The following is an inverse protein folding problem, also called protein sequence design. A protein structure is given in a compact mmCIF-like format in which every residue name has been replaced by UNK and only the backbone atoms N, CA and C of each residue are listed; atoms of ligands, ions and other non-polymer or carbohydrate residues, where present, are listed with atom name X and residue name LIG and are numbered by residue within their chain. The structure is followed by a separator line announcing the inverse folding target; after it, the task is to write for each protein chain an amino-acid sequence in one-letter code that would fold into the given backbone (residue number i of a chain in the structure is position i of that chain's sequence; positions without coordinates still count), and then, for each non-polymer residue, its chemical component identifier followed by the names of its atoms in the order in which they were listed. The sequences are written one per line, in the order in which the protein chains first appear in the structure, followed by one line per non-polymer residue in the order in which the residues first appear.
data_IF_646985786497
#
_entry.id   IF_646985786497
#
_cell.length_a   1.000
_cell.length_b   1.000
_cell.length_c   1.000
_cell.angle_alpha   90.00
_cell.angle_beta   90.00
_cell.angle_gamma   90.00
#
_symmetry.space_group_name_H-M   'P 1'
#
loop_
_entity.id
_entity.type
_entity.pdbx_description
1 polymer ?
#
# COMPACT_ATOMS: atom_id res chain seq x y z
N UNK A 1 -14.69 10.10 9.56
CA UNK A 1 -13.77 9.85 8.55
C UNK A 1 -12.58 11.03 8.89
N UNK A 2 -11.83 11.12 8.72
CA UNK A 2 -10.62 12.15 9.28
C UNK A 2 -9.52 12.07 8.56
N UNK A 3 -8.72 13.34 8.00
CA UNK A 3 -8.99 14.16 8.26
C UNK A 3 -10.80 14.96 7.51
N UNK A 4 -11.16 15.73 7.88
CA UNK A 4 -12.51 16.19 7.04
C UNK A 4 -12.21 17.05 5.90
N UNK A 5 -12.74 16.90 4.85
CA UNK A 5 -12.55 17.68 3.53
C UNK A 5 -11.97 19.10 3.62
N UNK A 6 -12.58 19.80 4.00
CA UNK A 6 -11.86 21.44 4.90
C UNK A 6 -10.49 21.05 5.42
N UNK A 7 -10.24 20.47 5.62
CA UNK A 7 -8.96 20.40 6.71
C UNK A 7 -8.15 19.84 5.53
N UNK A 8 -8.49 18.78 4.51
CA UNK A 8 -7.62 17.97 3.61
C UNK A 8 -7.28 19.72 2.34
N UNK A 9 -8.12 20.21 2.47
CA UNK A 9 -8.23 21.62 1.36
C UNK A 9 -7.06 22.43 1.62
N UNK A 10 -7.16 22.56 3.45
CA UNK A 10 -5.93 23.08 3.99
C UNK A 10 -4.66 22.73 4.28
N UNK A 11 -4.23 21.58 3.98
CA UNK A 11 -3.35 21.12 4.09
C UNK A 11 -2.84 21.11 2.60
N UNK A 12 -3.83 20.47 1.61
CA UNK A 12 -3.34 20.84 0.32
C UNK A 12 -2.66 22.26 -0.31
N UNK A 13 -3.26 23.03 0.22
CA UNK A 13 -3.07 24.36 -0.12
C UNK A 13 -1.76 24.71 0.54
N UNK A 14 -0.86 24.46 1.48
CA UNK A 14 0.04 24.56 1.73
C UNK A 14 1.23 23.70 1.00
N UNK A 15 0.81 23.21 0.25
CA UNK A 15 1.96 22.50 -1.07
C UNK A 15 2.70 21.49 -0.25
N UNK A 16 2.79 21.26 1.04
CA UNK A 16 3.74 20.63 1.77
C UNK A 16 3.92 19.22 1.73
N UNK A 17 2.70 17.83 1.14
CA UNK A 17 2.36 17.11 0.87
C UNK A 17 1.61 16.51 -0.07
N UNK A 18 2.05 15.70 -1.02
CA UNK A 18 1.31 15.19 -2.38
C UNK A 18 0.11 14.24 -1.90
N UNK A 19 0.13 13.69 -1.25
CA UNK A 19 -0.62 12.94 -0.19
C UNK A 19 -1.54 12.97 0.87
N UNK A 20 -2.76 12.74 1.58
CA UNK A 20 -3.36 13.06 2.72
C UNK A 20 -4.15 11.84 2.91
N UNK A 21 -3.74 10.77 3.50
CA UNK A 21 -3.89 9.44 4.02
C UNK A 21 -5.64 10.01 4.60
N UNK A 22 -6.85 9.34 4.11
CA UNK A 22 -7.94 9.39 4.90
C UNK A 22 -8.46 7.94 6.07
N UNK A 23 -8.83 8.08 7.31
CA UNK A 23 -8.88 6.98 7.95
C UNK A 23 -10.36 7.19 8.71
N UNK A 24 -10.42 6.51 8.82
CA UNK A 24 -11.81 6.10 9.88
C UNK A 24 -11.65 4.98 11.00
N UNK A 25 -11.44 5.26 12.01
CA UNK A 25 -11.55 4.18 13.36
C UNK A 25 -13.36 4.03 13.32
N UNK A 26 -13.41 2.07 13.52
CA UNK A 26 -14.47 1.22 13.66
C UNK A 26 -14.01 0.71 14.56
N UNK A 27 -15.20 -0.25 15.47
CA UNK A 27 -15.41 -0.93 16.49
C UNK A 27 -15.48 -2.00 15.64
N UNK A 28 -13.88 -3.18 16.84
CA UNK A 28 -13.70 -4.24 15.37
C UNK A 28 -13.41 -5.27 16.85
N UNK A 29 -14.17 -5.43 18.04
CA UNK A 29 -14.11 -6.06 18.84
C UNK A 29 -14.54 -7.36 18.84
N UNK A 30 -14.64 -7.63 17.15
CA UNK A 30 -15.54 -9.06 17.33
C UNK A 30 -14.73 -9.90 15.79
N UNK A 31 -13.62 -9.01 15.51
CA UNK A 31 -12.72 -9.22 14.33
C UNK A 31 -11.64 -9.60 14.96
N UNK A 32 -10.84 -10.99 14.51
CA UNK A 32 -9.52 -10.96 14.23
C UNK A 32 -9.10 -10.74 13.10
N UNK A 33 -7.23 -10.27 13.23
CA UNK A 33 -7.13 -9.65 11.13
C UNK A 33 -7.25 -10.53 10.38
N UNK A 34 -7.25 -11.91 10.42
CA UNK A 34 -7.61 -12.67 9.79
C UNK A 34 -8.99 -13.25 8.71
N UNK A 35 -10.15 -12.59 9.87
CA UNK A 35 -11.55 -12.37 9.34
C UNK A 35 -11.70 -11.02 8.89
N UNK A 36 -11.24 -9.80 8.99
CA UNK A 36 -10.46 -8.64 8.35
C UNK A 36 -10.45 -9.25 6.96
N UNK A 37 -9.31 -10.07 7.13
CA UNK A 37 -8.71 -10.17 5.91
C UNK A 37 -9.62 -11.32 4.65
N UNK A 38 -10.05 -12.42 5.37
CA UNK A 38 -11.42 -12.95 4.61
C UNK A 38 -12.26 -11.76 3.71
N UNK A 39 -12.35 -10.95 4.44
CA UNK A 39 -13.63 -10.13 3.98
C UNK A 39 -12.95 -9.10 3.04
N UNK A 40 -11.69 -8.52 3.03
CA UNK A 40 -11.03 -7.55 1.79
C UNK A 40 -10.76 -8.93 1.05
N UNK A 41 -10.39 -10.05 1.06
CA UNK A 41 -10.67 -10.95 -0.46
C UNK A 41 -11.45 -10.87 -0.96
N UNK A 42 -12.87 -10.46 -0.56
CA UNK A 42 -13.99 -10.29 -1.53
C UNK A 42 -14.05 -9.33 -2.43
N UNK A 43 -13.83 -8.31 -1.74
CA UNK A 43 -13.19 -7.46 -2.79
C UNK A 43 -12.17 -7.59 -3.60
N UNK A 44 -10.76 -7.78 -3.26
CA UNK A 44 -9.85 -7.92 -4.00
C UNK A 44 -8.97 -9.54 -4.08
N UNK A 45 -8.13 -10.08 -5.29
CA UNK A 45 -7.52 -10.95 -5.19
C UNK A 45 -6.37 -10.82 -4.26
N UNK A 46 -6.33 -9.20 -5.07
CA UNK A 46 -4.68 -8.79 -4.42
C UNK A 46 -4.40 -8.10 -3.09
N UNK A 47 -4.22 -9.16 -1.97
CA UNK A 47 -4.14 -8.67 -0.44
C UNK A 47 -2.99 -9.36 0.33
N UNK A 48 -3.01 -8.26 1.14
CA UNK A 48 -1.98 -8.79 1.92
C UNK A 48 -1.71 -8.84 3.76
N UNK A 49 -1.35 -9.57 4.52
CA UNK A 49 -1.64 -9.24 5.82
C UNK A 49 -0.28 -9.35 6.35
N UNK A 50 0.03 -7.85 7.24
CA UNK A 50 1.74 -8.27 7.58
C UNK A 50 1.44 -8.45 9.42
N UNK A 51 1.71 -9.13 9.83
CA UNK A 51 1.49 -9.21 11.29
C UNK A 51 3.01 -9.47 12.04
N UNK A 52 3.46 -9.38 12.65
CA UNK A 52 4.54 -8.93 13.95
C UNK A 52 4.81 -9.97 15.07
N UNK A 53 5.39 -11.35 14.71
CA UNK A 53 5.55 -12.37 15.98
C UNK A 53 6.82 -11.92 16.36
N UNK A 54 6.72 -11.41 17.64
CA UNK A 54 8.29 -11.37 18.81
C UNK A 54 8.52 -12.96 19.27
N UNK A 55 9.72 -13.14 19.58
CA UNK A 55 10.32 -14.14 20.14
C UNK A 55 9.51 -14.77 21.33
N UNK A 56 9.28 -13.37 22.07
CA UNK A 56 8.68 -13.45 23.55
C UNK A 56 6.85 -13.14 23.37
N UNK A 57 6.14 -14.01 23.73
CA UNK A 57 4.99 -14.70 23.46
C UNK A 57 3.67 -13.26 23.19
N UNK A 58 4.00 -11.91 22.94
CA UNK A 58 3.33 -10.87 22.77
C UNK A 58 3.55 -10.36 21.20
N UNK A 59 1.86 -10.95 20.73
CA UNK A 59 1.63 -10.69 19.38
C UNK A 59 1.96 -8.97 19.15
N UNK A 60 2.71 -8.87 17.90
CA UNK A 60 2.66 -7.04 18.43
C UNK A 60 1.15 -6.65 18.13
N UNK A 61 1.38 -5.30 18.63
CA UNK A 61 0.10 -4.37 19.06
C UNK A 61 -0.72 -4.09 17.89
N UNK A 62 0.09 -4.17 16.64
CA UNK A 62 -0.72 -3.55 14.59
C UNK A 62 -0.14 -5.34 14.20
N UNK A 63 -1.47 -5.14 13.40
CA UNK A 63 -1.33 -6.25 12.12
C UNK A 63 -2.33 -5.08 11.07
N UNK A 64 -1.03 -5.29 9.84
CA UNK A 64 -1.39 -4.88 8.37
C UNK A 64 -2.14 -5.43 7.61
N UNK A 65 -2.75 -4.41 7.20
CA UNK A 65 -3.83 -5.31 6.47
C UNK A 65 -3.81 -4.25 5.20
N UNK A 66 -3.88 -4.76 3.49
CA UNK A 66 -4.16 -4.10 2.58
C UNK A 66 -4.44 -5.08 1.48
N UNK A 67 -5.54 -3.92 0.02
CA UNK A 67 -6.12 -5.01 -0.36
C UNK A 67 -5.97 -4.21 -2.09
N UNK A 68 -6.17 -4.44 -3.04
CA UNK A 68 -5.41 -3.57 -4.57
C UNK A 68 -4.68 -2.69 -4.45
N UNK A 69 -3.68 -2.89 -4.52
CA UNK A 69 -2.57 -1.95 -4.32
C UNK A 69 -2.21 -1.12 -5.58
N UNK A 70 -2.02 0.05 -5.87
CA UNK A 70 -2.03 0.57 -6.99
C UNK A 70 -0.97 0.14 -8.38
N UNK A 71 -0.06 -0.39 -8.02
CA UNK A 71 1.26 -1.11 -8.22
C UNK A 71 2.01 -2.14 -7.78
N UNK A 72 2.52 -3.10 -9.13
CA UNK A 72 2.96 -3.91 -8.76
C UNK A 72 4.67 -3.75 -9.15
N UNK A 73 5.33 -4.65 -8.71
CA UNK A 73 6.64 -4.46 -8.95
C UNK A 73 7.43 -6.06 -8.86
N UNK A 74 8.29 -6.64 -9.86
CA UNK A 74 8.50 -7.61 -9.62
C UNK A 74 10.17 -7.69 -10.69
N UNK A 75 10.97 -8.51 -10.36
CA UNK A 75 12.13 -8.83 -10.50
C UNK A 75 12.84 -10.27 -10.66
N UNK A 76 12.61 -10.56 -11.68
CA UNK A 76 13.56 -12.21 -12.09
C UNK A 76 15.05 -12.00 -12.95
N UNK A 77 15.60 -12.40 -12.47
CA UNK A 77 17.13 -12.81 -13.25
C UNK A 77 17.49 -11.13 -13.92
N UNK A 78 16.93 -9.98 -13.36
CA UNK A 78 17.61 -8.71 -13.90
C UNK A 78 16.38 -8.16 -14.64
N UNK A 79 15.02 -8.84 -15.26
CA UNK A 79 14.29 -8.72 -15.66
C UNK A 79 12.56 -8.64 -14.82
N UNK A 80 12.71 -6.75 -14.72
CA UNK A 80 12.09 -6.17 -13.85
C UNK A 80 10.83 -5.45 -14.55
N UNK A 81 9.85 -6.06 -13.84
CA UNK A 81 8.34 -5.97 -14.75
C UNK A 81 7.54 -4.70 -13.52
N UNK A 82 6.86 -3.94 -13.86
CA UNK A 82 6.31 -2.79 -13.27
C UNK A 82 4.85 -2.36 -13.85
N UNK A 83 4.22 -3.00 -13.19
CA UNK A 83 2.45 -2.72 -13.61
C UNK A 83 1.83 -1.85 -12.71
N UNK A 84 0.85 -0.45 -13.55
CA UNK A 84 0.40 -0.26 -12.81
C UNK A 84 -1.23 -0.87 -12.75
N UNK A 85 -1.93 -1.00 -11.51
CA UNK A 85 -3.25 -1.48 -11.46
C UNK A 85 -4.56 -0.17 -10.96
N UNK A 86 -4.44 1.03 -11.61
CA UNK A 86 -5.62 1.63 -10.65
C UNK A 86 -5.80 1.87 -12.30
N UNK A 87 -4.88 1.95 -13.66
CA UNK A 87 -5.24 2.42 -14.81
C UNK A 87 -6.36 1.14 -15.47
N UNK A 88 -7.43 1.75 -16.46
CA UNK A 88 -8.23 0.38 -17.60
C UNK A 88 -7.51 -0.49 -18.34
N UNK A 89 -6.17 0.35 -18.78
CA UNK A 89 -5.18 0.13 -19.64
C UNK A 89 -3.91 -0.32 -18.75
N UNK A 90 -3.60 -1.71 -18.71
CA UNK A 90 -2.73 -2.15 -17.62
C UNK A 90 -1.35 -2.18 -18.42
N UNK A 91 -0.78 -0.96 -18.38
CA UNK A 91 0.43 -1.14 -19.17
C UNK A 91 1.48 -1.61 -17.84
N UNK A 92 2.29 -2.70 -18.41
CA UNK A 92 3.19 -3.01 -18.10
C UNK A 92 4.51 -2.69 -18.50
N UNK A 93 5.40 -2.25 -17.80
CA UNK A 93 6.74 -2.14 -18.53
C UNK A 93 7.75 -3.28 -17.81
N UNK A 94 8.44 -3.52 -18.95
CA UNK A 94 9.50 -4.46 -19.12
C UNK A 94 10.99 -3.96 -19.39
N UNK A 95 11.75 -4.03 -18.30
CA UNK A 95 13.13 -3.48 -18.60
C UNK A 95 14.20 -4.55 -17.92
N UNK A 96 15.27 -4.58 -18.43
CA UNK A 96 16.47 -5.30 -18.09
C UNK A 96 17.00 -4.40 -17.47
N UNK A 97 17.51 -4.56 -15.60
CA UNK A 97 18.02 -4.04 -14.76
C UNK A 97 19.44 -4.54 -14.17
N UNK A 98 20.66 -3.61 -14.40
CA UNK A 98 21.89 -4.09 -13.41
C UNK A 98 21.35 -4.28 -11.64
N UNK A 99 20.62 -3.64 -11.54
CA UNK A 99 20.28 -3.59 -9.85
C UNK A 99 18.94 -2.83 -9.66
N UNK A 100 17.84 -3.57 -9.23
CA UNK A 100 16.52 -3.18 -9.11
C UNK A 100 16.57 -1.85 -8.14
N UNK A 101 17.17 -1.56 -7.15
CA UNK A 101 17.31 -0.65 -6.04
C UNK A 101 17.56 0.82 -7.00
N UNK A 102 18.00 1.07 -8.10
CA UNK A 102 17.92 2.33 -8.66
C UNK A 102 16.40 2.61 -9.34
N UNK A 103 15.96 1.72 -9.83
CA UNK A 103 14.61 1.77 -10.48
C UNK A 103 13.66 2.16 -9.09
N UNK A 104 13.86 1.41 -8.15
CA UNK A 104 12.90 1.52 -7.13
C UNK A 104 13.11 2.99 -6.30
N UNK A 105 14.26 2.99 -6.28
CA UNK A 105 14.78 4.95 -5.76
C UNK A 105 14.16 6.06 -6.73
N UNK A 106 14.07 5.59 -8.16
CA UNK A 106 13.38 6.51 -9.24
C UNK A 106 11.40 6.34 -8.97
N UNK A 107 11.26 5.28 -9.13
CA UNK A 107 9.85 5.35 -8.59
C UNK A 107 9.13 5.88 -6.61
N UNK A 108 10.14 5.76 -6.45
CA UNK A 108 9.66 7.08 -5.23
C UNK A 108 10.04 8.24 -4.89
N UNK A 109 10.69 8.24 -5.76
CA UNK A 109 10.88 9.75 -6.11
C UNK A 109 9.70 10.78 -6.12
N UNK A 110 9.00 9.83 -7.23
CA UNK A 110 7.38 10.08 -7.73
C UNK A 110 6.75 10.75 -6.76
N UNK A 111 6.67 9.55 -5.76
CA UNK A 111 5.70 9.75 -4.39
C UNK A 111 6.14 10.67 -3.18
N UNK A 112 8.07 10.77 -3.04
CA UNK A 112 8.15 11.30 -1.57
C UNK A 112 8.77 12.26 -2.00
N UNK A 113 8.43 13.34 -1.98
CA UNK A 113 9.26 14.80 -2.33
C UNK A 113 8.64 16.05 -1.24
#
# INVERSE_FOLDING_TARGET
MYPTLENIREIAAKGQYKRVPVCREVYADRYTPVEVMRTLRKASRHCYLLESASQTEVWGRYSFLGYEPGMEITCTDGCMKIRRTEEENKEEITKQVAHPGDTLREILKEYFQ
#
